data_IF_021801853055
#
_entry.id   IF_021801853055
#
_cell.length_a   1.000
_cell.length_b   1.000
_cell.length_c   1.000
_cell.angle_alpha   90.00
_cell.angle_beta   90.00
_cell.angle_gamma   90.00
#
_symmetry.space_group_name_H-M   'P 1'
#
loop_
_entity.id
_entity.type
_entity.pdbx_description
1 polymer ?
#
# COMPACT_ATOMS: atom_id res chain seq x y z
N UNK A 1 18.67 -45.06 14.18
CA UNK A 1 17.99 -43.78 13.08
C UNK A 1 16.51 -43.47 14.04
N UNK A 2 16.61 -42.39 14.19
CA UNK A 2 14.99 -41.82 15.13
C UNK A 2 14.75 -41.54 13.82
N UNK A 3 12.96 -41.80 13.63
CA UNK A 3 12.12 -41.27 12.59
C UNK A 3 11.43 -40.18 13.42
N UNK A 4 11.63 -39.16 13.41
CA UNK A 4 10.87 -37.86 14.02
C UNK A 4 9.90 -38.11 12.77
N UNK A 5 8.79 -38.25 13.65
CA UNK A 5 7.21 -38.14 12.58
C UNK A 5 6.63 -36.74 13.93
N UNK A 6 6.28 -35.67 12.86
CA UNK A 6 6.00 -34.74 12.98
C UNK A 6 4.46 -34.02 12.59
N UNK A 7 3.45 -34.77 12.96
CA UNK A 7 2.26 -34.00 12.73
C UNK A 7 1.93 -32.85 13.10
N UNK A 8 1.90 -32.10 12.19
CA UNK A 8 1.66 -30.04 12.51
C UNK A 8 0.08 -30.29 11.73
N UNK A 9 -0.77 -29.80 12.71
CA UNK A 9 -2.16 -29.46 12.31
C UNK A 9 -2.66 -28.22 13.08
N UNK A 10 -2.48 -27.21 12.33
CA UNK A 10 -2.95 -25.79 12.73
C UNK A 10 -3.88 -24.85 12.32
N UNK A 11 -4.91 -24.71 12.76
CA UNK A 11 -5.72 -23.80 12.39
C UNK A 11 -6.14 -22.84 13.07
N UNK A 12 -5.58 -21.32 11.98
CA UNK A 12 -5.64 -20.10 12.56
C UNK A 12 -6.62 -19.26 11.80
N UNK A 13 -7.49 -18.35 12.94
CA UNK A 13 -8.31 -17.79 12.36
C UNK A 13 -7.73 -16.60 12.44
N UNK A 14 -7.98 -15.38 11.51
CA UNK A 14 -7.38 -14.24 12.04
C UNK A 14 -8.75 -12.88 11.07
N UNK A 15 -9.32 -12.11 11.90
CA UNK A 15 -10.08 -11.09 11.55
C UNK A 15 -10.04 -9.99 11.17
N UNK A 16 -10.06 -9.14 11.06
CA UNK A 16 -10.22 -7.71 11.34
C UNK A 16 -11.55 -6.85 10.42
N UNK A 17 -12.00 -6.47 11.58
CA UNK A 17 -13.40 -5.41 11.05
C UNK A 17 -12.77 -3.74 11.21
N UNK A 18 -12.78 -2.92 10.09
CA UNK A 18 -12.26 -1.57 9.65
C UNK A 18 -14.24 -0.95 9.90
N UNK A 19 -14.61 -0.33 10.35
CA UNK A 19 -15.50 0.70 10.20
C UNK A 19 -14.93 2.14 10.49
N UNK A 20 -15.40 3.23 8.88
CA UNK A 20 -14.88 4.61 8.85
C UNK A 20 -16.41 5.24 8.98
N UNK A 21 -16.77 5.97 9.58
CA UNK A 21 -18.34 6.68 9.13
C UNK A 21 -18.03 7.81 9.31
N UNK A 22 -17.32 9.19 8.18
CA UNK A 22 -17.85 10.55 8.20
C UNK A 22 -19.23 10.81 7.84
N UNK A 23 -19.36 12.17 8.90
CA UNK A 23 -20.36 12.74 8.87
C UNK A 23 -20.20 14.08 8.71
N UNK A 24 -21.48 15.02 7.95
CA UNK A 24 -21.23 15.93 7.52
C UNK A 24 -22.88 16.79 7.63
N UNK A 25 -22.85 18.29 8.10
CA UNK A 25 -24.18 18.76 7.58
C UNK A 25 -24.33 19.80 6.86
N UNK A 26 -24.73 19.53 5.72
CA UNK A 26 -24.77 20.30 4.70
C UNK A 26 -26.38 21.45 4.10
N UNK A 27 -26.10 22.39 3.73
CA UNK A 27 -27.23 23.26 3.54
C UNK A 27 -27.62 22.56 1.82
N UNK A 28 -29.15 22.63 1.50
CA UNK A 28 -29.55 21.67 0.53
C UNK A 28 -28.91 22.57 -1.10
N UNK A 29 -28.83 21.97 -1.90
CA UNK A 29 -28.02 22.31 -3.17
C UNK A 29 -26.84 22.54 -2.84
N UNK A 30 -26.39 22.91 -2.30
CA UNK A 30 -24.45 22.90 -1.66
C UNK A 30 -23.73 21.99 -1.45
N UNK A 31 -22.13 22.06 -2.40
CA UNK A 31 -21.43 21.59 -2.36
C UNK A 31 -20.88 21.20 -1.23
N UNK A 32 -20.36 20.31 -0.43
CA UNK A 32 -19.53 20.25 0.85
C UNK A 32 -18.46 18.98 0.74
N UNK A 33 -17.40 19.10 1.08
CA UNK A 33 -15.95 18.18 1.32
C UNK A 33 -16.19 18.42 3.05
N UNK A 34 -15.90 16.78 3.66
CA UNK A 34 -15.43 16.93 4.63
C UNK A 34 -13.87 15.89 4.37
N UNK A 35 -13.00 16.31 4.95
CA UNK A 35 -11.20 15.36 4.89
C UNK A 35 -10.87 14.92 6.20
N UNK A 36 -10.60 13.94 6.34
CA UNK A 36 -10.18 13.02 7.81
C UNK A 36 -9.31 12.35 7.54
N UNK A 37 -7.63 12.55 7.42
CA UNK A 37 -6.54 12.20 6.43
C UNK A 37 -5.50 12.96 6.96
N UNK A 38 -4.39 11.91 7.09
CA UNK A 38 -3.18 12.24 7.34
C UNK A 38 -2.48 12.40 6.06
N UNK A 39 -1.43 13.56 5.92
CA UNK A 39 -0.96 13.68 4.70
C UNK A 39 0.44 12.92 4.88
N UNK A 40 0.62 12.24 4.05
CA UNK A 40 1.88 11.54 3.55
C UNK A 40 2.27 12.31 2.57
N UNK A 41 3.93 12.65 2.74
CA UNK A 41 4.75 12.95 1.89
C UNK A 41 6.12 12.05 1.49
N UNK A 42 6.46 11.55 0.24
CA UNK A 42 6.92 10.88 -0.44
C UNK A 42 8.04 11.41 -1.16
N UNK A 43 9.35 10.71 -1.43
CA UNK A 43 10.16 11.45 -2.67
C UNK A 43 9.78 11.06 -4.20
N UNK A 44 9.45 11.80 -5.04
CA UNK A 44 8.98 11.84 -6.34
C UNK A 44 10.02 10.87 -7.29
N UNK A 45 11.27 11.19 -6.83
CA UNK A 45 12.75 11.35 -7.50
C UNK A 45 13.98 11.21 -6.82
N UNK A 46 14.27 10.31 -7.38
CA UNK A 46 16.04 9.87 -6.51
C UNK A 46 16.82 10.48 -7.82
N UNK A 47 17.86 11.50 -7.20
CA UNK A 47 19.39 11.73 -7.76
C UNK A 47 19.98 10.74 -7.82
N UNK A 48 20.56 9.77 -9.33
CA UNK A 48 21.23 8.94 -8.84
C UNK A 48 22.68 9.47 -8.55
N UNK A 49 22.78 8.22 -7.56
CA UNK A 49 24.36 8.33 -6.91
C UNK A 49 25.36 8.80 -8.65
N UNK A 50 26.08 9.78 -7.94
CA UNK A 50 27.42 10.06 -9.04
C UNK A 50 28.55 9.02 -8.99
N UNK A 51 29.18 8.90 -9.93
CA UNK A 51 29.67 7.30 -10.44
C UNK A 51 30.95 7.44 -9.39
N UNK A 52 31.92 6.66 -8.95
CA UNK A 52 32.61 6.53 -8.10
C UNK A 52 33.59 7.19 -8.29
N UNK A 53 34.47 8.43 -8.13
CA UNK A 53 35.20 8.94 -8.00
C UNK A 53 36.57 8.48 -7.55
N UNK A 54 37.07 7.58 -8.63
CA UNK A 54 38.38 6.86 -7.80
C UNK A 54 39.62 8.34 -7.96
N UNK A 55 40.12 8.80 -6.54
CA UNK A 55 40.55 9.85 -6.36
C UNK A 55 42.38 9.81 -6.77
N UNK A 56 42.12 10.02 -8.49
CA UNK A 56 43.14 10.33 -9.00
C UNK A 56 44.39 11.58 -8.44
N UNK A 57 45.11 11.26 -7.24
CA UNK A 57 46.33 11.42 -6.69
C UNK A 57 46.60 12.86 -7.89
N UNK A 58 46.84 14.06 -7.17
CA UNK A 58 46.91 15.29 -8.15
C UNK A 58 48.34 15.27 -8.50
N UNK A 59 48.90 15.88 -9.34
CA UNK A 59 50.72 15.97 -9.89
C UNK A 59 51.14 16.30 -9.24
N UNK A 60 52.54 15.80 -8.34
CA UNK A 60 53.55 16.07 -7.42
C UNK A 60 54.28 15.04 -8.09
N UNK A 61 55.43 15.77 -9.17
CA UNK A 61 56.47 15.00 -9.03
C UNK A 61 57.36 14.37 -7.91
N UNK A 62 56.94 13.13 -7.65
CA UNK A 62 58.13 12.50 -6.61
C UNK A 62 58.33 11.13 -7.31
N UNK A 63 59.52 10.63 -7.36
CA UNK A 63 59.91 9.29 -7.74
C UNK A 63 59.85 8.41 -6.27
N UNK A 64 58.94 7.24 -6.32
CA UNK A 64 59.03 6.47 -5.56
C UNK A 64 57.61 5.97 -4.34
N UNK A 65 57.44 5.24 -4.88
CA UNK A 65 56.04 4.51 -3.77
C UNK A 65 54.67 3.80 -4.18
N UNK A 66 54.62 3.43 -4.62
CA UNK A 66 53.69 2.27 -5.23
C UNK A 66 52.32 3.03 -3.79
N UNK A 67 51.79 3.50 -3.56
CA UNK A 67 50.55 3.92 -2.62
C UNK A 67 49.11 3.89 -3.45
N UNK A 68 48.67 2.74 -3.49
CA UNK A 68 47.53 2.28 -3.61
C UNK A 68 46.57 2.50 -2.37
N UNK A 69 46.03 3.44 -2.31
CA UNK A 69 45.37 4.01 -1.55
C UNK A 69 44.57 5.10 -1.84
N UNK A 70 43.76 5.13 -3.15
CA UNK A 70 42.61 5.70 -3.90
C UNK A 70 41.83 5.50 -2.90
N UNK A 71 40.98 5.72 -1.93
CA UNK A 71 39.43 5.82 -0.86
C UNK A 71 38.64 6.26 -1.86
N UNK A 72 37.71 4.70 -2.47
CA UNK A 72 36.79 5.16 -3.13
C UNK A 72 35.66 5.63 -2.51
N UNK A 73 35.03 7.00 -2.83
CA UNK A 73 33.62 7.38 -2.38
C UNK A 73 32.67 7.30 -2.82
N UNK A 74 32.20 6.33 -2.25
CA UNK A 74 31.02 5.76 -2.57
C UNK A 74 29.35 6.76 -2.30
N UNK A 75 28.71 7.40 -2.99
CA UNK A 75 27.55 8.43 -2.61
C UNK A 75 26.38 7.65 -2.70
N UNK A 76 25.60 7.59 -1.69
CA UNK A 76 23.88 7.24 -1.77
C UNK A 76 22.99 7.87 -2.85
N UNK A 77 22.08 7.07 -3.31
CA UNK A 77 21.56 8.55 -4.22
C UNK A 77 20.55 8.89 -3.20
N UNK A 78 20.21 10.42 -3.22
CA UNK A 78 19.57 11.68 -2.47
C UNK A 78 18.02 11.44 -3.31
N UNK A 79 17.36 11.08 -2.04
CA UNK A 79 16.04 11.45 -2.32
C UNK A 79 15.63 12.70 -2.51
N UNK A 80 14.32 13.23 -3.43
CA UNK A 80 14.15 14.33 -3.73
C UNK A 80 12.61 14.60 -3.79
N UNK A 81 12.34 15.27 -2.62
CA UNK A 81 11.18 16.12 -2.80
C UNK A 81 10.38 16.80 -4.13
N UNK A 82 9.05 16.81 -3.90
CA UNK A 82 8.67 18.18 -4.64
C UNK A 82 8.27 18.95 -3.37
N UNK A 83 8.45 20.22 -3.80
CA UNK A 83 8.28 21.38 -3.01
C UNK A 83 6.97 21.80 -3.51
N UNK A 84 6.03 21.67 -4.61
CA UNK A 84 4.78 22.40 -4.53
C UNK A 84 3.65 21.82 -3.95
N UNK A 85 2.78 22.92 -3.89
CA UNK A 85 1.62 22.64 -2.54
C UNK A 85 1.16 21.32 -3.07
N UNK A 86 0.46 20.86 -1.54
CA UNK A 86 0.00 19.41 -1.58
C UNK A 86 -1.55 19.38 -2.27
N UNK A 87 -1.37 19.32 -3.52
CA UNK A 87 -2.33 18.31 -4.19
C UNK A 87 -2.76 17.08 -4.35
N UNK A 88 -3.93 16.38 -4.08
CA UNK A 88 -4.19 15.35 -3.72
C UNK A 88 -4.10 14.16 -4.83
N UNK A 89 -3.82 15.01 -6.16
CA UNK A 89 -3.94 14.18 -7.51
C UNK A 89 -2.13 14.30 -7.46
N UNK A 90 -0.84 15.31 -7.31
CA UNK A 90 0.42 15.34 -7.46
C UNK A 90 1.00 14.24 -7.17
N UNK A 91 2.35 13.95 -8.02
CA UNK A 91 3.39 12.90 -6.92
C UNK A 91 4.16 13.92 -5.96
N UNK A 92 4.26 12.79 -5.27
CA UNK A 92 4.94 13.40 -3.85
C UNK A 92 4.07 13.50 -2.87
N UNK A 93 2.56 13.48 -2.69
CA UNK A 93 2.01 14.16 -1.98
C UNK A 93 1.04 13.05 -1.98
N UNK A 94 0.21 12.52 -0.73
CA UNK A 94 -0.90 11.58 -0.74
C UNK A 94 -1.73 11.53 0.68
N UNK A 95 -2.82 11.91 0.78
CA UNK A 95 -4.15 12.08 1.77
C UNK A 95 -4.27 10.44 2.02
N UNK A 96 -4.00 9.95 3.21
CA UNK A 96 -3.98 8.96 4.11
C UNK A 96 -4.97 9.04 4.85
N UNK A 97 -6.79 8.57 4.57
CA UNK A 97 -7.74 8.36 5.23
C UNK A 97 -9.41 8.72 4.40
N UNK A 98 -10.34 9.20 5.06
CA UNK A 98 -11.39 9.48 4.48
C UNK A 98 -11.56 11.06 3.85
N UNK A 99 -12.02 10.98 2.73
CA UNK A 99 -12.27 12.07 2.24
C UNK A 99 -13.70 11.86 1.09
N UNK A 100 -15.17 12.88 2.10
CA UNK A 100 -16.42 12.60 1.02
C UNK A 100 -16.90 13.74 0.85
N UNK A 101 -16.89 13.82 -0.56
CA UNK A 101 -17.37 15.17 -1.07
C UNK A 101 -19.12 14.61 -1.14
N UNK A 102 -20.22 15.33 -1.06
CA UNK A 102 -21.18 15.58 -1.06
C UNK A 102 -22.09 16.84 -1.54
N UNK A 103 -23.05 16.32 -2.63
CA UNK A 103 -23.83 17.49 -3.13
C UNK A 103 -25.40 17.35 -2.36
N UNK A 104 -26.42 17.64 -1.81
CA UNK A 104 -27.63 17.20 -1.12
C UNK A 104 -28.68 17.80 -2.22
N UNK A 105 -29.63 17.12 -2.36
CA UNK A 105 -30.99 18.10 -2.77
C UNK A 105 -31.84 17.17 -2.46
N UNK A 106 -32.54 18.40 -1.65
CA UNK A 106 -34.09 18.00 -0.88
C UNK A 106 -34.87 17.89 -2.20
N UNK A 107 -35.79 16.85 -2.98
CA UNK A 107 -37.05 16.66 -3.28
C UNK A 107 -38.12 16.40 -2.89
N UNK A 108 -39.16 16.35 -3.39
CA UNK A 108 -40.67 16.33 -3.38
C UNK A 108 -40.90 14.89 -2.52
N UNK A 109 -41.56 14.68 -1.42
CA UNK A 109 -41.87 14.11 -0.53
C UNK A 109 -41.18 13.25 0.18
N UNK A 110 -40.22 14.05 1.21
CA UNK A 110 -39.52 13.86 1.78
C UNK A 110 -38.30 13.01 1.47
N UNK A 111 -37.96 12.94 0.18
CA UNK A 111 -36.61 12.40 -0.61
C UNK A 111 -35.51 13.31 -0.42
N UNK A 112 -34.27 13.17 -0.58
CA UNK A 112 -32.96 13.02 -0.89
C UNK A 112 -32.25 12.87 -1.02
N UNK A 113 -32.18 13.67 -2.88
CA UNK A 113 -31.15 13.05 -4.03
C UNK A 113 -30.07 13.85 -3.72
N UNK A 114 -28.97 12.89 -3.38
CA UNK A 114 -27.49 12.64 -3.04
C UNK A 114 -26.49 12.29 -4.10
N UNK A 115 -25.54 13.52 -4.38
CA UNK A 115 -24.34 13.43 -5.25
C UNK A 115 -23.50 12.87 -4.45
N UNK A 116 -22.36 11.74 -4.43
CA UNK A 116 -21.24 11.33 -3.18
C UNK A 116 -20.32 10.85 -4.33
N UNK A 117 -19.47 11.37 -3.86
CA UNK A 117 -18.28 10.85 -3.98
C UNK A 117 -17.02 10.43 -3.05
N UNK A 118 -17.36 9.50 -1.73
CA UNK A 118 -16.70 8.82 -0.86
C UNK A 118 -15.22 8.70 -1.44
N UNK A 119 -13.77 8.99 -0.86
CA UNK A 119 -12.81 8.36 -1.34
C UNK A 119 -11.93 7.74 0.36
N UNK A 120 -11.32 6.96 0.61
CA UNK A 120 -10.99 6.27 1.25
C UNK A 120 -9.40 5.67 1.01
N UNK A 121 -8.34 5.83 1.52
CA UNK A 121 -7.03 5.74 0.98
C UNK A 121 -6.51 5.45 2.13
N UNK A 122 -5.75 4.08 2.07
CA UNK A 122 -4.90 3.24 2.99
C UNK A 122 -3.63 3.40 2.65
N UNK A 123 -2.50 3.44 3.21
CA UNK A 123 -1.17 3.29 3.51
C UNK A 123 -1.24 1.40 3.74
N UNK A 124 -0.47 0.71 2.86
CA UNK A 124 -0.43 -0.67 2.49
C UNK A 124 1.23 -1.22 3.11
N UNK A 125 2.07 -0.16 3.37
CA UNK A 125 3.37 -0.10 3.54
C UNK A 125 4.55 0.43 2.50
N UNK A 126 5.59 -0.08 2.65
CA UNK A 126 6.61 0.22 1.07
C UNK A 126 6.94 -1.08 0.42
N UNK A 127 7.04 -0.83 -0.66
CA UNK A 127 8.12 -1.77 -1.54
C UNK A 127 9.65 -1.41 -1.77
N UNK A 128 10.06 -2.32 -2.31
CA UNK A 128 11.77 -1.88 -2.21
C UNK A 128 11.90 -2.02 -3.98
N UNK A 129 12.48 -0.90 -4.68
CA UNK A 129 12.29 -0.66 -6.29
C UNK A 129 13.94 -0.60 -6.22
N UNK A 130 14.79 -1.18 -6.79
CA UNK A 130 16.11 -1.44 -7.24
C UNK A 130 16.85 -2.72 -6.54
N UNK A 131 17.43 -2.92 -7.78
CA UNK A 131 18.60 -4.24 -7.41
C UNK A 131 20.11 -3.53 -6.55
N UNK A 132 20.89 -4.53 -6.40
CA UNK A 132 22.30 -4.53 -5.65
C UNK A 132 22.97 -4.50 -7.10
N UNK A 133 23.64 -3.29 -6.89
CA UNK A 133 24.52 -2.81 -8.11
C UNK A 133 25.74 -3.21 -7.68
N UNK A 134 26.35 -4.67 -8.18
CA UNK A 134 27.54 -5.01 -7.86
C UNK A 134 28.49 -4.17 -9.36
N UNK A 135 29.05 -3.07 -8.92
CA UNK A 135 30.43 -2.84 -9.25
C UNK A 135 31.51 -3.57 -9.53
N UNK A 136 32.19 -4.65 -10.39
CA UNK A 136 33.11 -5.05 -10.68
C UNK A 136 34.36 -4.12 -10.68
N UNK A 137 34.96 -3.63 -10.25
CA UNK A 137 36.22 -3.33 -9.90
C UNK A 137 37.41 -3.80 -10.73
N UNK A 138 37.79 -3.61 -12.01
CA UNK A 138 38.58 -3.93 -12.52
C UNK A 138 40.14 -3.43 -11.93
N UNK A 139 40.45 -3.65 -11.12
CA UNK A 139 42.16 -3.81 -10.30
C UNK A 139 42.43 -4.94 -9.40
N UNK A 140 43.11 -5.79 -10.06
CA UNK A 140 44.45 -6.40 -9.46
C UNK A 140 43.42 -8.15 -9.13
N UNK A 141 44.57 -9.33 -9.79
CA UNK A 141 43.80 -10.21 -9.37
C UNK A 141 44.35 -10.63 -8.05
N UNK A 142 43.53 -11.19 -7.29
CA UNK A 142 43.33 -11.34 -5.79
C UNK A 142 42.11 -10.11 -4.74
N UNK A 143 41.81 -9.23 -5.24
CA UNK A 143 40.99 -8.42 -4.42
C UNK A 143 39.58 -9.11 -4.58
N UNK A 144 39.05 -9.06 -3.15
CA UNK A 144 37.64 -9.47 -3.05
C UNK A 144 36.60 -8.79 -4.27
N UNK A 145 35.89 -9.18 -4.56
CA UNK A 145 35.01 -8.17 -5.21
C UNK A 145 34.15 -7.51 -3.86
N UNK A 146 34.15 -6.01 -4.22
CA UNK A 146 33.66 -5.37 -3.00
C UNK A 146 32.41 -5.05 -4.05
N UNK A 147 31.16 -5.55 -2.59
CA UNK A 147 29.46 -5.44 -2.42
C UNK A 147 29.79 -3.57 -2.27
N UNK A 148 29.20 -3.16 -3.35
CA UNK A 148 28.35 -1.58 -2.96
C UNK A 148 26.79 -2.23 -3.02
N UNK A 149 26.44 -1.48 -2.04
CA UNK A 149 25.20 -1.18 -1.28
C UNK A 149 24.09 -1.16 -1.87
N UNK A 150 23.20 -1.91 -1.68
CA UNK A 150 22.22 -1.83 -2.21
C UNK A 150 21.70 -0.61 -2.09
N UNK A 151 21.12 0.14 -3.15
CA UNK A 151 20.58 1.12 -3.41
C UNK A 151 18.85 0.46 -3.59
N UNK A 152 18.52 0.41 -2.30
CA UNK A 152 16.97 -0.16 -2.55
C UNK A 152 16.02 1.60 -2.35
N UNK A 153 15.15 1.58 -3.64
CA UNK A 153 14.69 2.78 -3.04
C UNK A 153 13.04 2.34 -2.42
N UNK A 154 12.75 2.79 -1.63
CA UNK A 154 11.55 2.82 -0.76
C UNK A 154 10.43 3.90 -1.42
N UNK A 155 9.28 2.50 -1.94
CA UNK A 155 8.26 3.58 -2.50
C UNK A 155 6.77 2.94 -1.64
N UNK A 156 6.09 3.88 -1.29
CA UNK A 156 5.00 3.29 -0.47
C UNK A 156 3.89 2.74 -1.68
N UNK A 157 2.93 2.07 -1.03
CA UNK A 157 1.76 1.61 -1.69
C UNK A 157 0.81 1.84 -1.12
N UNK A 158 -0.30 2.45 -1.82
CA UNK A 158 -1.48 2.77 -1.17
C UNK A 158 -2.50 2.12 -1.92
N UNK A 159 -3.69 1.96 -0.86
CA UNK A 159 -4.81 1.41 -1.54
C UNK A 159 -5.79 2.03 -1.49
N UNK A 160 -6.56 2.63 -2.90
CA UNK A 160 -7.93 4.01 -2.76
C UNK A 160 -9.37 2.70 -3.23
N UNK A 161 -9.88 3.57 -2.25
CA UNK A 161 -11.50 2.83 -2.61
C UNK A 161 -12.16 4.37 -2.85
N UNK A 162 -12.93 4.56 -4.09
CA UNK A 162 -13.62 5.34 -4.53
C UNK A 162 -14.72 5.11 -5.06
N UNK A 163 -15.80 5.81 -4.91
CA UNK A 163 -17.35 5.83 -5.34
C UNK A 163 -17.58 6.93 -5.63
N UNK A 164 -18.29 6.69 -7.19
CA UNK A 164 -19.14 8.12 -7.66
C UNK A 164 -20.38 7.76 -8.16
N UNK A 165 -21.44 8.01 -7.24
CA UNK A 165 -22.60 7.85 -7.55
C UNK A 165 -23.56 8.71 -7.15
N UNK A 166 -24.87 8.69 -7.74
CA UNK A 166 -26.05 9.73 -7.37
C UNK A 166 -27.19 8.50 -6.83
N UNK A 167 -27.89 8.84 -5.83
CA UNK A 167 -28.78 7.95 -5.55
C UNK A 167 -29.79 9.09 -4.74
N UNK A 168 -30.95 8.64 -4.67
CA UNK A 168 -32.32 9.07 -4.13
C UNK A 168 -33.10 8.14 -2.89
N UNK A 169 -32.69 8.81 -1.51
CA UNK A 169 -32.84 8.35 -0.41
C UNK A 169 -34.53 8.85 0.07
N UNK A 170 -35.14 8.35 1.20
CA UNK A 170 -35.83 8.93 2.28
C UNK A 170 -35.49 9.51 3.02
N UNK A 171 -35.97 10.44 3.79
CA UNK A 171 -35.16 11.31 5.20
C UNK A 171 -35.34 10.32 6.47
N UNK A 172 -34.15 10.04 6.70
CA UNK A 172 -33.79 9.24 7.74
C UNK A 172 -33.40 7.60 7.37
N UNK A 173 -33.44 7.54 6.16
CA UNK A 173 -33.35 6.17 5.50
C UNK A 173 -31.82 5.82 5.05
N UNK A 174 -31.49 4.30 5.44
CA UNK A 174 -30.18 4.16 4.98
C UNK A 174 -30.44 3.16 3.76
N UNK A 175 -29.04 2.93 2.75
CA UNK A 175 -29.17 2.60 1.61
C UNK A 175 -27.74 2.22 1.35
N UNK A 176 -27.66 0.79 0.86
CA UNK A 176 -26.26 0.75 0.33
C UNK A 176 -25.92 0.88 -1.09
N UNK A 177 -24.72 1.76 -1.22
CA UNK A 177 -24.35 2.31 -2.45
C UNK A 177 -23.42 1.56 -3.27
N UNK A 178 -22.88 0.31 -2.45
CA UNK A 178 -21.76 -0.31 -3.05
C UNK A 178 -21.13 -1.09 -2.41
N UNK A 179 -20.44 -2.28 -3.09
CA UNK A 179 -20.17 -3.06 -2.22
C UNK A 179 -18.95 -4.16 -3.01
N UNK A 180 -17.99 -5.07 -2.28
CA UNK A 180 -17.08 -5.74 -3.30
C UNK A 180 -17.23 -7.21 -2.26
N UNK A 181 -17.50 -7.99 -2.36
CA UNK A 181 -16.96 -9.38 -2.04
C UNK A 181 -15.79 -10.14 -2.77
N UNK A 182 -14.26 -10.10 -2.16
CA UNK A 182 -13.40 -11.01 -2.93
C UNK A 182 -13.01 -11.89 -2.05
N UNK A 183 -13.17 -13.29 -2.66
CA UNK A 183 -12.65 -14.68 -2.04
C UNK A 183 -11.82 -15.29 -3.08
N UNK A 184 -10.45 -15.52 -1.88
CA UNK A 184 -9.29 -16.46 -2.95
C UNK A 184 -9.07 -17.67 -1.66
N UNK A 185 -8.95 -18.56 -2.68
CA UNK A 185 -8.89 -20.02 -1.83
C UNK A 185 -7.60 -20.45 -2.27
N UNK A 186 -6.35 -20.35 -1.65
CA UNK A 186 -5.24 -20.86 -2.66
C UNK A 186 -5.24 -22.46 -1.90
N UNK A 187 -5.02 -22.94 -2.76
CA UNK A 187 -4.83 -24.79 -2.22
C UNK A 187 -3.16 -25.50 -2.46
N UNK A 188 -2.96 -25.82 -1.77
CA UNK A 188 -1.31 -26.32 -1.87
C UNK A 188 -1.29 -27.78 -1.63
N UNK A 189 -1.14 -28.81 -2.43
CA UNK A 189 -1.12 -30.12 -2.56
C UNK A 189 0.17 -30.80 -2.97
N UNK A 190 1.21 -31.29 -1.71
CA UNK A 190 2.12 -31.61 -2.49
C UNK A 190 1.63 -33.22 -2.11
N UNK A 191 2.62 -34.51 -2.88
CA UNK A 191 2.27 -35.61 -2.82
C UNK A 191 4.11 -36.02 -3.55
N UNK A 192 4.03 -36.97 -2.62
CA UNK A 192 5.29 -37.75 -3.14
C UNK A 192 4.82 -39.24 -4.27
N UNK A 193 5.19 -39.37 -5.28
CA UNK A 193 4.81 -39.43 -6.45
C UNK A 193 4.86 -41.22 -6.10
N UNK A 194 4.01 -42.42 -6.42
CA UNK A 194 4.21 -43.95 -5.86
C UNK A 194 3.64 -44.06 -4.16
N UNK A 195 4.36 -43.26 -3.50
CA UNK A 195 3.78 -43.95 -1.81
C UNK A 195 2.53 -43.03 -1.50
N UNK A 196 2.59 -41.76 -2.29
CA UNK A 196 0.89 -40.88 -1.66
C UNK A 196 -0.24 -42.21 -2.42
N UNK A 197 -0.57 -42.75 -3.61
CA UNK A 197 -1.47 -43.67 -3.84
C UNK A 197 -1.55 -44.54 -3.03
N UNK A 198 -0.86 -45.22 -1.93
CA UNK A 198 -1.17 -46.11 -1.48
C UNK A 198 -2.44 -46.45 -0.59
N UNK A 199 -3.69 -46.91 -0.88
CA UNK A 199 -4.50 -46.82 0.22
C UNK A 199 -4.32 -47.52 1.29
N UNK A 200 -4.60 -46.58 2.06
CA UNK A 200 -4.70 -46.12 4.35
C UNK A 200 -3.56 -45.32 4.58
N UNK A 201 -2.40 -45.71 3.98
CA UNK A 201 -0.76 -45.25 4.12
C UNK A 201 -0.50 -43.57 3.17
N UNK A 202 -1.50 -43.65 2.18
CA UNK A 202 -0.86 -42.17 1.42
C UNK A 202 -1.21 -41.33 1.71
N UNK A 203 -1.99 -41.33 3.05
CA UNK A 203 -2.06 -40.17 3.87
C UNK A 203 -1.28 -39.59 4.56
N UNK A 204 -0.18 -40.22 5.03
CA UNK A 204 1.45 -39.97 5.55
C UNK A 204 2.62 -39.78 4.79
N UNK A 205 2.09 -39.91 3.24
CA UNK A 205 2.70 -38.90 1.84
C UNK A 205 2.53 -38.11 1.51
N UNK A 206 1.37 -37.27 1.92
CA UNK A 206 0.67 -36.58 1.34
C UNK A 206 0.32 -35.33 2.46
N UNK A 207 0.81 -33.71 2.07
CA UNK A 207 1.10 -32.26 2.31
C UNK A 207 -0.30 -31.54 1.90
N UNK A 208 -1.27 -31.43 2.54
CA UNK A 208 -1.82 -30.55 2.07
C UNK A 208 -2.22 -29.16 3.01
N UNK A 209 -1.97 -27.80 2.37
CA UNK A 209 -2.34 -26.62 2.86
C UNK A 209 -3.01 -25.66 2.00
N UNK A 210 -4.21 -25.27 2.71
CA UNK A 210 -5.76 -24.55 2.06
C UNK A 210 -5.53 -23.37 3.05
N UNK A 211 -5.32 -22.02 2.19
CA UNK A 211 -5.53 -20.85 2.51
C UNK A 211 -6.41 -20.11 2.03
N UNK A 212 -7.69 -19.32 2.62
CA UNK A 212 -8.97 -18.90 2.63
C UNK A 212 -8.75 -17.57 3.36
N UNK A 213 -8.90 -16.20 2.35
CA UNK A 213 -8.82 -15.40 2.36
C UNK A 213 -10.28 -14.66 1.58
N UNK A 214 -10.94 -14.39 2.86
CA UNK A 214 -12.40 -13.32 2.29
C UNK A 214 -12.23 -12.02 2.49
N UNK A 215 -12.64 -10.67 1.94
CA UNK A 215 -12.34 -9.60 1.48
C UNK A 215 -13.75 -9.05 1.77
N UNK A 216 -14.44 -8.40 2.38
CA UNK A 216 -16.02 -8.07 2.26
C UNK A 216 -15.91 -6.31 2.49
N UNK A 217 -16.11 -5.20 1.17
CA UNK A 217 -16.50 -3.83 1.25
C UNK A 217 -17.79 -3.54 1.47
N UNK A 218 -18.65 -3.41 2.05
CA UNK A 218 -19.85 -2.34 2.46
C UNK A 218 -19.84 -0.78 2.68
N UNK A 219 -20.19 -0.47 1.72
CA UNK A 219 -20.51 1.33 1.57
C UNK A 219 -22.45 1.62 2.12
N UNK A 220 -22.48 2.31 2.72
CA UNK A 220 -23.94 2.78 3.19
C UNK A 220 -23.56 3.90 3.23
N UNK A 221 -24.86 5.06 2.92
CA UNK A 221 -25.54 6.14 2.78
C UNK A 221 -26.46 5.91 4.03
N UNK A 222 -26.49 6.89 4.96
CA UNK A 222 -27.96 7.49 5.42
C UNK A 222 -28.01 8.89 5.65
N UNK A 223 -29.03 9.89 5.31
CA UNK A 223 -29.30 11.04 5.63
C UNK A 223 -30.49 11.54 5.56
N UNK A 224 -30.46 12.23 6.64
CA UNK A 224 -31.65 13.15 7.55
C UNK A 224 -31.61 14.62 7.08
N UNK A 225 -33.04 15.16 7.22
CA UNK A 225 -33.44 16.49 7.57
C UNK A 225 -33.42 16.56 8.15
N UNK A 226 -32.61 18.46 8.61
CA UNK A 226 -32.49 19.12 9.98
C UNK A 226 -33.14 20.01 9.41
N UNK A 227 -33.77 20.91 11.16
CA UNK A 227 -34.29 21.84 10.84
C UNK A 227 -32.92 23.04 10.87
N UNK A 228 -33.49 24.30 11.17
CA UNK A 228 -32.47 25.34 11.06
C UNK A 228 -32.08 25.51 12.64
N UNK A 229 -32.74 24.68 13.84
CA UNK A 229 -32.31 24.41 15.36
C UNK A 229 -31.51 23.29 14.86
N UNK A 230 -30.80 22.66 13.89
CA UNK A 230 -30.35 20.99 14.47
C UNK A 230 -31.22 19.63 14.96
N UNK A 231 -32.64 19.89 15.14
CA UNK A 231 -33.47 19.18 15.37
C UNK A 231 -33.90 18.50 13.77
N UNK A 232 -33.97 16.87 14.32
CA UNK A 232 -34.67 16.41 12.97
C UNK A 232 -35.72 16.95 12.62
N UNK A 233 -36.29 17.13 11.49
CA UNK A 233 -37.53 17.66 11.13
C UNK A 233 -38.26 15.97 10.92
N UNK A 234 -39.32 16.09 12.29
CA UNK A 234 -40.57 14.95 12.38
C UNK A 234 -41.38 15.13 11.21
#
# INVERSE_FOLDING_TARGET
SQANLLISALKRKQGTDLLSAPRITVMDGQPAQITIAQEFIYPTDYQPAPPPVVGGGGGGNNQGGAGLGGAIQIQAAIPQFDTVAPDDEQPGFREVGVVLDVTPRIEKYNSIALELNPKVTEFDGFIEYGGQQAMIGTSQVGAPPMVIQPSGILMPIFSVRKVNTSVTIFDGATVIIGGLTREEVKTVNDKIPVLGNIPLLGRLFQSSAESYQKRNLLIFVSASIVSRGGSPVR
#
